data_IF_667500881112
#
_entry.id   IF_667500881112
#
_cell.length_a   1.000
_cell.length_b   1.000
_cell.length_c   1.000
_cell.angle_alpha   90.00
_cell.angle_beta   90.00
_cell.angle_gamma   90.00
#
_symmetry.space_group_name_H-M   'P 1'
#
loop_
_entity.id
_entity.type
_entity.pdbx_description
1 polymer ?
#
# COMPACT_ATOMS: atom_id res chain seq x y z
N UNK A 1 3.85 -27.51 -10.02
CA UNK A 1 2.46 -26.56 -9.83
C UNK A 1 2.31 -24.91 -9.74
N UNK A 2 2.23 -24.87 -10.72
CA UNK A 2 2.13 -22.96 -10.59
C UNK A 2 1.11 -22.44 -9.38
N UNK A 3 1.87 -21.74 -8.58
CA UNK A 3 1.48 -21.49 -7.26
C UNK A 3 0.48 -20.31 -7.90
N UNK A 4 -0.67 -19.69 -7.59
CA UNK A 4 -1.60 -18.80 -7.48
C UNK A 4 -0.63 -17.18 -7.11
N UNK A 5 0.24 -17.09 -6.00
CA UNK A 5 0.33 -16.43 -5.52
C UNK A 5 2.01 -15.64 -5.96
N UNK A 6 2.99 -16.70 -7.10
CA UNK A 6 3.69 -15.64 -7.97
C UNK A 6 3.05 -15.25 -9.29
N UNK A 7 2.11 -15.10 -9.84
CA UNK A 7 1.46 -14.51 -10.50
C UNK A 7 0.67 -13.03 -10.12
N UNK A 8 0.72 -12.96 -8.65
CA UNK A 8 -0.05 -11.85 -7.59
C UNK A 8 1.35 -11.07 -7.76
N UNK A 9 2.32 -11.34 -7.08
CA UNK A 9 3.69 -10.62 -7.62
C UNK A 9 4.31 -10.06 -8.36
N UNK A 10 4.12 -10.69 -9.53
CA UNK A 10 4.90 -10.10 -10.96
C UNK A 10 3.54 -9.02 -11.56
N UNK A 11 2.16 -8.93 -11.14
CA UNK A 11 1.26 -8.21 -11.69
C UNK A 11 1.07 -7.40 -10.44
N UNK A 12 1.22 -7.43 -9.36
CA UNK A 12 1.20 -6.42 -8.63
C UNK A 12 2.73 -5.42 -8.84
N UNK A 13 3.62 -5.86 -8.76
CA UNK A 13 4.79 -4.84 -9.12
C UNK A 13 4.49 -4.20 -10.68
N UNK A 14 4.09 -4.49 -11.74
CA UNK A 14 3.55 -4.51 -13.06
C UNK A 14 2.44 -3.39 -12.99
N UNK A 15 1.64 -3.68 -12.13
CA UNK A 15 0.70 -2.78 -11.90
C UNK A 15 1.42 -1.39 -11.33
N UNK A 16 2.05 -1.37 -10.51
CA UNK A 16 2.56 -0.30 -9.38
C UNK A 16 3.49 0.60 -9.94
N UNK A 17 4.40 -0.07 -10.85
CA UNK A 17 5.99 0.39 -11.18
C UNK A 17 5.82 1.03 -12.10
N UNK A 18 4.87 1.51 -13.01
CA UNK A 18 4.18 2.36 -13.96
C UNK A 18 4.34 4.04 -13.52
N UNK A 19 4.50 4.34 -12.22
CA UNK A 19 3.74 5.52 -11.90
C UNK A 19 5.41 6.47 -11.05
N UNK A 20 6.02 7.74 -11.45
CA UNK A 20 6.63 8.12 -10.68
C UNK A 20 6.14 8.78 -9.62
N UNK A 21 7.16 8.73 -8.83
CA UNK A 21 6.80 9.19 -7.40
C UNK A 21 6.99 10.83 -7.22
N UNK A 22 6.56 12.11 -6.21
CA UNK A 22 7.15 12.89 -6.11
C UNK A 22 7.48 13.45 -5.08
N UNK A 23 8.87 13.88 -5.10
CA UNK A 23 9.86 13.87 -4.03
C UNK A 23 9.70 15.11 -2.95
N UNK A 24 8.88 15.40 -2.77
CA UNK A 24 8.41 17.01 -1.73
C UNK A 24 8.83 16.14 0.08
N UNK A 25 10.08 16.21 0.10
CA UNK A 25 10.09 16.13 1.78
C UNK A 25 10.49 14.31 2.25
N UNK A 26 10.27 13.57 1.19
CA UNK A 26 9.96 12.06 1.43
C UNK A 26 10.83 11.10 1.26
N UNK A 27 12.29 12.06 0.93
CA UNK A 27 13.43 10.89 0.42
C UNK A 27 13.89 10.04 1.63
N UNK A 28 13.90 10.27 2.67
CA UNK A 28 14.89 9.02 3.56
C UNK A 28 13.72 8.40 4.17
N UNK A 29 12.55 8.50 3.69
CA UNK A 29 10.74 7.21 3.70
C UNK A 29 11.20 6.64 2.69
N UNK A 30 11.53 7.34 1.21
CA UNK A 30 11.73 6.31 0.17
C UNK A 30 13.03 5.32 0.25
N UNK A 31 14.23 5.93 0.89
CA UNK A 31 14.97 5.36 0.92
C UNK A 31 15.21 3.92 2.23
N UNK A 32 14.24 3.75 2.81
CA UNK A 32 13.46 3.01 3.97
C UNK A 32 12.81 2.75 3.40
N UNK A 33 12.31 2.25 1.97
CA UNK A 33 10.45 1.35 1.90
C UNK A 33 11.58 0.08 1.70
N UNK A 34 12.79 -0.13 1.12
CA UNK A 34 13.08 -1.43 0.59
C UNK A 34 13.62 -2.28 2.53
N UNK A 35 13.83 -1.81 3.22
CA UNK A 35 13.70 -2.05 4.75
C UNK A 35 12.24 -2.19 5.77
N UNK A 36 11.10 -1.94 4.63
CA UNK A 36 9.61 -2.25 5.21
C UNK A 36 9.30 -3.62 4.77
N UNK A 37 9.46 -4.03 6.44
CA UNK A 37 9.12 -5.73 7.06
C UNK A 37 7.82 -6.16 7.78
N UNK A 38 7.82 -7.12 7.75
CA UNK A 38 6.74 -7.23 8.93
C UNK A 38 6.32 -6.84 9.89
N UNK A 39 7.35 -6.44 10.74
CA UNK A 39 7.84 -6.34 11.97
C UNK A 39 7.57 -4.19 12.12
N UNK A 40 7.42 -3.68 11.23
CA UNK A 40 7.42 -2.12 10.58
C UNK A 40 6.26 -1.64 11.17
N UNK A 41 6.01 -0.93 11.80
CA UNK A 41 4.93 0.01 12.47
C UNK A 41 4.67 1.11 11.31
N UNK A 42 3.51 1.05 10.34
CA UNK A 42 2.87 1.98 9.99
C UNK A 42 1.38 3.30 10.40
N UNK A 43 1.84 4.16 10.51
CA UNK A 43 0.38 5.06 11.07
C UNK A 43 -0.03 5.79 10.07
N UNK A 44 -1.25 6.20 9.75
CA UNK A 44 -1.85 7.35 8.90
C UNK A 44 -0.83 8.86 9.07
N UNK A 45 -0.74 9.12 7.96
CA UNK A 45 -0.38 10.58 8.24
C UNK A 45 -1.33 11.53 8.35
N UNK A 46 -1.09 12.49 9.63
CA UNK A 46 -1.82 13.11 10.08
C UNK A 46 -2.39 14.30 8.99
N UNK A 47 -4.37 14.11 8.57
CA UNK A 47 -4.41 15.32 7.57
C UNK A 47 -4.53 14.50 6.64
N UNK A 48 -3.97 13.12 6.14
CA UNK A 48 -4.28 12.82 4.67
C UNK A 48 -5.97 12.07 4.28
N UNK A 49 -6.13 12.37 3.08
CA UNK A 49 -7.74 11.92 3.13
C UNK A 49 -7.43 10.46 2.05
N UNK A 50 -8.32 9.59 2.26
CA UNK A 50 -8.31 8.57 1.57
C UNK A 50 -9.94 8.68 1.16
N UNK A 51 -10.41 8.46 -0.07
CA UNK A 51 -11.39 7.78 -0.45
C UNK A 51 -10.92 6.41 -1.31
N UNK A 52 -11.88 5.48 -0.47
CA UNK A 52 -12.15 4.14 -1.70
C UNK A 52 -13.38 4.21 -2.36
N UNK A 53 -13.66 3.86 -3.78
CA UNK A 53 -14.62 3.44 -4.45
C UNK A 53 -14.08 1.87 -5.16
N UNK A 54 -15.29 1.41 -5.26
CA UNK A 54 -15.37 -0.14 -6.05
C UNK A 54 -16.27 0.44 -7.08
N UNK A 55 -15.54 -0.66 -8.63
CA UNK A 55 -16.25 -0.24 -9.87
C UNK A 55 -15.74 -1.77 -10.17
N UNK A 56 -16.82 -2.67 -10.40
CA UNK A 56 -16.64 -3.90 -10.99
C UNK A 56 -14.85 -4.98 -10.29
N UNK A 57 -14.31 -5.43 -11.27
CA UNK A 57 -12.93 -5.61 -10.78
C UNK A 57 -11.82 -4.61 -9.88
N UNK A 58 -12.02 -3.80 -9.80
CA UNK A 58 -11.29 -2.51 -9.46
C UNK A 58 -11.75 -1.87 -8.26
N UNK A 59 -10.78 -1.23 -7.21
CA UNK A 59 -11.24 0.12 -6.55
C UNK A 59 -10.33 1.10 -6.83
N UNK A 60 -10.37 2.03 -6.54
CA UNK A 60 -9.91 3.53 -6.69
C UNK A 60 -9.69 4.19 -5.24
N UNK A 61 -8.28 4.16 -4.57
CA UNK A 61 -8.32 5.03 -3.83
C UNK A 61 -7.73 6.43 -4.18
N UNK A 62 -8.61 7.47 -3.85
CA UNK A 62 -8.57 8.49 -4.12
C UNK A 62 -7.62 9.57 -2.85
N UNK A 63 -6.14 9.83 -2.92
CA UNK A 63 -5.26 10.00 -1.95
C UNK A 63 -4.94 11.44 -2.44
N UNK A 64 -5.74 12.64 -2.09
CA UNK A 64 -5.63 13.95 -2.02
C UNK A 64 -6.17 14.29 -4.00
N UNK A 65 -5.01 14.09 -4.07
CA UNK A 65 -4.53 15.05 -5.61
C UNK A 65 -4.61 13.99 -6.42
N UNK A 66 -4.43 12.39 -5.76
CA UNK A 66 -3.79 11.15 -6.50
C UNK A 66 -5.35 10.56 -6.33
N UNK A 67 -5.29 9.01 -7.52
CA UNK A 67 -6.03 8.04 -7.77
C UNK A 67 -5.12 7.18 -7.79
N UNK A 68 -5.30 6.52 -6.93
CA UNK A 68 -4.54 4.97 -7.02
C UNK A 68 -5.68 3.54 -7.72
N UNK A 69 -5.59 3.45 -8.62
CA UNK A 69 -6.56 2.25 -9.07
C UNK A 69 -6.10 0.79 -8.69
N UNK A 70 -6.55 -0.02 -8.07
CA UNK A 70 -6.26 -1.15 -8.18
C UNK A 70 -7.05 -2.45 -7.99
N UNK A 71 -6.38 -4.12 -7.81
CA UNK A 71 -7.22 -4.94 -8.23
C UNK A 71 -8.44 -4.73 -6.98
N UNK A 72 -9.80 -4.82 -7.43
CA UNK A 72 -10.96 -5.21 -5.80
C UNK A 72 -10.41 -6.25 -4.59
N UNK A 73 -9.70 -7.54 -5.39
CA UNK A 73 -8.66 -8.25 -3.78
C UNK A 73 -7.79 -7.36 -2.83
N UNK A 74 -7.65 -5.95 -3.02
CA UNK A 74 -6.94 -5.16 -2.67
C UNK A 74 -7.90 -4.45 -1.16
N UNK A 75 -9.56 -4.33 -1.66
CA UNK A 75 -10.46 -3.94 -1.19
C UNK A 75 -10.59 -3.70 0.47
N UNK A 76 -10.33 -5.27 0.84
CA UNK A 76 -10.08 -5.17 2.37
C UNK A 76 -8.75 -4.82 3.23
N UNK A 77 -7.65 -5.16 2.48
CA UNK A 77 -6.52 -4.23 3.04
C UNK A 77 -6.68 -2.92 3.30
N UNK A 78 -7.08 -2.48 2.33
CA UNK A 78 -6.95 -1.00 2.33
C UNK A 78 -8.25 -0.20 3.17
N UNK A 79 -9.27 -1.21 3.74
CA UNK A 79 -10.43 -0.80 4.05
C UNK A 79 -9.33 -1.11 5.82
N UNK A 80 -8.86 -2.12 5.88
CA UNK A 80 -7.77 -2.39 7.35
C UNK A 80 -6.86 -1.33 7.47
N UNK A 81 -6.20 -0.42 6.45
CA UNK A 81 -5.58 0.40 6.63
C UNK A 81 -5.68 1.60 7.08
N UNK A 82 -7.34 2.04 6.22
CA UNK A 82 -7.88 3.35 6.47
C UNK A 82 -8.68 3.24 7.85
N UNK A 83 -9.30 2.30 8.50
CA UNK A 83 -9.79 2.22 9.60
C UNK A 83 -8.88 2.44 10.92
N UNK A 84 -7.69 1.67 10.97
CA UNK A 84 -6.98 1.94 12.23
C UNK A 84 -5.61 2.98 12.03
N UNK A 85 -5.92 4.26 12.90
CA UNK A 85 -4.68 4.93 13.35
C UNK A 85 -3.19 4.66 12.88
N UNK A 86 -2.85 3.24 13.62
CA UNK A 86 -1.57 3.12 13.17
C UNK A 86 -1.46 0.93 12.88
N UNK A 87 -1.11 0.72 12.26
CA UNK A 87 -0.66 -0.99 12.41
C UNK A 87 0.74 -1.51 12.35
N UNK A 88 0.87 -2.88 12.69
CA UNK A 88 2.00 -3.39 12.06
C UNK A 88 2.07 -3.92 10.79
N UNK A 89 2.60 -4.03 9.71
CA UNK A 89 2.44 -4.37 8.54
C UNK A 89 2.07 -6.08 8.32
N UNK A 90 2.89 -7.15 8.92
CA UNK A 90 2.30 -8.04 9.46
C UNK A 90 1.31 -8.52 10.18
N UNK A 91 0.20 -7.38 10.36
CA UNK A 91 -0.96 -7.69 10.59
C UNK A 91 -1.85 -7.67 9.52
N UNK A 92 -1.66 -7.63 8.43
CA UNK A 92 -2.18 -7.78 6.65
C UNK A 92 -1.90 -8.89 6.31
N UNK A 93 -1.36 -10.19 6.97
CA UNK A 93 -1.50 -11.05 6.62
C UNK A 93 -2.48 -12.37 6.53
N UNK A 94 -3.51 -12.06 7.32
CA UNK A 94 -4.84 -12.71 6.76
C UNK A 94 -5.46 -11.95 5.59
N UNK A 95 -4.84 -10.69 5.16
CA UNK A 95 -5.54 -10.13 3.92
C UNK A 95 -4.61 -10.34 2.40
N UNK A 96 -3.36 -10.35 2.84
CA UNK A 96 -2.44 -10.14 1.75
C UNK A 96 -0.89 -11.34 2.36
N UNK A 97 -0.47 -12.17 0.95
CA UNK A 97 0.82 -12.60 0.87
C UNK A 97 1.75 -11.67 1.44
N UNK A 98 3.32 -12.31 1.59
CA UNK A 98 4.63 -11.38 2.10
C UNK A 98 4.42 -10.31 1.33
N UNK A 99 4.80 -10.60 0.11
CA UNK A 99 5.33 -9.23 -0.58
C UNK A 99 4.39 -8.55 -1.20
N UNK A 100 2.87 -9.14 -1.37
CA UNK A 100 1.62 -8.03 -1.86
C UNK A 100 1.41 -7.19 -0.60
N UNK A 101 1.59 -7.59 0.70
CA UNK A 101 1.46 -6.47 1.66
C UNK A 101 2.29 -5.11 1.67
N UNK A 102 4.27 -5.90 1.77
CA UNK A 102 5.58 -5.28 1.43
C UNK A 102 5.34 -3.75 0.33
N UNK A 103 4.48 -4.58 -1.21
CA UNK A 103 3.90 -3.73 -2.17
C UNK A 103 3.29 -2.87 -1.61
N UNK A 104 2.14 -2.99 -1.12
CA UNK A 104 1.04 -2.02 -0.62
C UNK A 104 1.70 -1.33 0.61
N UNK A 105 2.72 -1.50 1.30
CA UNK A 105 2.79 -0.68 2.48
C UNK A 105 3.74 0.64 1.94
N UNK A 106 4.55 -0.52 1.11
CA UNK A 106 5.55 0.64 0.83
C UNK A 106 4.77 1.74 -0.57
N UNK A 107 3.86 1.48 -1.22
CA UNK A 107 3.01 2.65 -2.32
C UNK A 107 2.63 3.24 -1.33
N UNK A 108 1.94 2.75 -0.29
CA UNK A 108 1.15 3.92 0.48
C UNK A 108 1.79 5.03 1.30
N UNK A 109 3.05 4.28 1.46
CA UNK A 109 4.09 5.50 2.74
C UNK A 109 4.57 6.65 1.30
N UNK A 110 4.94 6.04 -0.18
CA UNK A 110 5.42 6.85 -1.35
C UNK A 110 4.76 7.21 -1.50
N UNK A 111 3.07 7.13 -1.67
CA UNK A 111 2.24 8.51 -2.02
C UNK A 111 1.44 9.34 -0.88
N UNK A 112 2.34 8.91 0.91
CA UNK A 112 2.39 10.24 1.58
C UNK A 112 0.54 9.27 2.45
N UNK A 113 -0.03 8.73 2.38
CA UNK A 113 -0.94 8.31 2.82
C UNK A 113 -0.58 7.40 4.24
N UNK A 114 0.27 6.60 4.32
CA UNK A 114 1.39 6.08 5.76
C UNK A 114 2.51 6.79 5.82
N UNK A 115 2.98 6.25 7.13
CA UNK A 115 4.21 6.82 7.76
C UNK A 115 4.82 5.57 8.35
N UNK A 116 6.55 5.41 8.31
CA UNK A 116 6.77 4.38 9.05
C UNK A 116 7.08 5.69 10.82
N UNK A 117 6.34 4.76 11.46
CA UNK A 117 6.68 5.20 12.91
C UNK A 117 8.03 4.65 13.70
N UNK A 118 8.71 5.57 14.11
CA UNK A 118 10.17 5.12 14.71
C UNK A 118 9.78 4.68 16.44
#
# INVERSE_FOLDING_TARGET
ARHPGAVADAAAERFWSGRRPRLSGQLRQLLALDEIDDATKVARRPGAICRLTAAGDRITAQLGDRRLHMPADLAAAMAAVTERPELTVGDLAELLDQPSRHVLVRRLVREGLLMVVR
#
